data_IF_867164943328
#
_entry.id   IF_867164943328
#
_cell.length_a   1.000
_cell.length_b   1.000
_cell.length_c   1.000
_cell.angle_alpha   90.00
_cell.angle_beta   90.00
_cell.angle_gamma   90.00
#
_symmetry.space_group_name_H-M   'P 1'
#
loop_
_entity.id
_entity.type
_entity.pdbx_description
1 polymer ?
#
# COMPACT_ATOMS: atom_id res chain seq x y z
N UNK A 1 -13.53 -4.15 -29.17
CA UNK A 1 -14.28 -4.22 -28.40
C UNK A 1 -13.36 -5.28 -27.22
N UNK A 2 -12.64 -4.62 -26.67
CA UNK A 2 -11.85 -5.47 -25.17
C UNK A 2 -13.25 -5.94 -24.05
N UNK A 3 -13.31 -7.32 -24.03
CA UNK A 3 -14.04 -7.60 -23.06
C UNK A 3 -13.01 -7.93 -21.85
N UNK A 4 -12.28 -6.38 -21.33
CA UNK A 4 -11.79 -6.35 -20.11
C UNK A 4 -12.34 -7.55 -19.00
N UNK A 5 -12.04 -8.96 -18.69
CA UNK A 5 -12.16 -9.48 -17.69
C UNK A 5 -12.19 -9.23 -16.44
N UNK A 6 -13.74 -9.11 -16.46
CA UNK A 6 -14.29 -9.18 -15.08
C UNK A 6 -13.91 -10.14 -14.22
N UNK A 7 -13.80 -10.29 -13.16
CA UNK A 7 -13.85 -11.23 -11.99
C UNK A 7 -14.78 -12.25 -11.77
N UNK A 8 -15.96 -11.94 -12.90
CA UNK A 8 -17.59 -12.35 -12.88
C UNK A 8 -18.43 -12.02 -11.53
N UNK A 9 -17.74 -11.35 -10.88
CA UNK A 9 -18.46 -10.87 -9.23
C UNK A 9 -19.18 -9.23 -9.61
N UNK A 10 -20.00 -8.35 -9.13
CA UNK A 10 -20.16 -7.11 -8.75
C UNK A 10 -18.90 -6.85 -7.37
N UNK A 11 -18.75 -5.40 -7.44
CA UNK A 11 -17.49 -4.98 -6.49
C UNK A 11 -18.08 -5.37 -5.25
N UNK A 12 -17.71 -6.08 -4.24
CA UNK A 12 -18.12 -5.69 -2.97
C UNK A 12 -17.73 -4.17 -2.25
N UNK A 13 -18.50 -4.08 -1.08
CA UNK A 13 -18.20 -2.94 -0.24
C UNK A 13 -18.22 -3.24 1.20
N UNK A 14 -17.19 -1.52 2.01
CA UNK A 14 -17.46 -1.84 3.07
C UNK A 14 -18.69 -1.49 3.57
N UNK A 15 -19.14 -1.94 5.06
CA UNK A 15 -20.27 -1.89 5.45
C UNK A 15 -21.23 -0.73 5.53
N UNK A 16 -20.29 0.66 5.10
CA UNK A 16 -20.64 1.68 5.48
C UNK A 16 -21.11 2.12 3.76
N UNK A 17 -21.36 1.40 2.64
CA UNK A 17 -21.26 1.12 1.29
C UNK A 17 -20.40 2.17 0.53
N UNK A 18 -19.64 2.56 1.28
CA UNK A 18 -18.71 3.74 0.26
C UNK A 18 -17.51 3.33 -0.27
N UNK A 19 -16.62 2.47 0.45
CA UNK A 19 -15.33 1.85 -0.22
C UNK A 19 -15.55 0.51 -0.76
N UNK A 20 -14.89 0.02 -2.49
CA UNK A 20 -14.93 -0.90 -2.90
C UNK A 20 -14.10 -1.72 -1.84
N UNK A 21 -14.37 -3.22 -2.06
CA UNK A 21 -13.45 -4.03 -1.45
C UNK A 21 -12.77 -4.72 -2.58
N UNK A 22 -11.40 -4.94 -2.25
CA UNK A 22 -10.41 -5.68 -3.24
C UNK A 22 -9.81 -6.90 -3.13
N UNK A 23 -10.58 -7.96 -3.63
CA UNK A 23 -10.03 -9.80 -2.59
C UNK A 23 -8.14 -9.55 -2.93
N UNK A 24 -7.49 -9.47 -1.34
CA UNK A 24 -6.27 -9.77 -1.71
C UNK A 24 -5.57 -11.09 -2.63
N UNK A 25 -6.27 -12.17 -2.76
CA UNK A 25 -5.70 -13.50 -3.85
C UNK A 25 -6.11 -12.39 -5.11
N UNK A 26 -7.57 -12.00 -5.22
CA UNK A 26 -7.33 -11.75 -6.82
C UNK A 26 -6.11 -10.65 -6.68
N UNK A 27 -6.13 -9.59 -6.37
CA UNK A 27 -5.21 -8.14 -6.59
C UNK A 27 -3.58 -9.26 -6.21
N UNK A 28 -3.32 -10.04 -5.75
CA UNK A 28 -1.90 -11.03 -6.07
C UNK A 28 -1.82 -12.15 -7.43
N UNK A 29 -3.01 -12.37 -7.82
CA UNK A 29 -2.69 -13.12 -8.78
C UNK A 29 -3.21 -12.82 -10.28
N UNK A 30 -3.57 -11.62 -10.38
CA UNK A 30 -3.55 -10.22 -11.51
C UNK A 30 -3.39 -9.01 -11.44
N UNK A 31 -2.48 -8.78 -10.77
CA UNK A 31 -2.43 -6.67 -10.08
C UNK A 31 -3.11 -6.29 -11.13
N UNK A 32 -2.60 -6.05 -12.65
CA UNK A 32 -2.84 -5.47 -13.69
C UNK A 32 -4.18 -5.71 -13.86
N UNK A 33 -4.92 -6.39 -14.42
CA UNK A 33 -6.27 -6.12 -14.27
C UNK A 33 -6.92 -6.07 -13.26
N UNK A 34 -6.96 -6.21 -12.05
CA UNK A 34 -7.40 -5.76 -10.88
C UNK A 34 -7.13 -4.59 -10.73
N UNK A 35 -6.64 -3.61 -10.62
CA UNK A 35 -5.96 -2.46 -10.48
C UNK A 35 -6.90 -1.83 -11.77
N UNK A 36 -6.69 -2.13 -12.59
CA UNK A 36 -7.06 -0.92 -13.31
C UNK A 36 -8.48 -1.05 -13.86
N UNK A 37 -9.49 -2.40 -13.72
CA UNK A 37 -10.84 -2.22 -12.94
C UNK A 37 -10.97 -1.49 -11.86
N UNK A 38 -10.44 -1.84 -10.75
CA UNK A 38 -11.29 -0.76 -9.68
C UNK A 38 -10.22 0.32 -9.37
N UNK A 39 -9.47 0.70 -10.23
CA UNK A 39 -9.31 2.44 -10.73
C UNK A 39 -10.05 2.75 -11.33
N UNK A 40 -10.81 2.83 -12.03
CA UNK A 40 -11.95 3.23 -12.68
C UNK A 40 -13.32 3.22 -11.70
N UNK A 41 -13.31 2.85 -10.83
CA UNK A 41 -14.29 2.88 -9.71
C UNK A 41 -14.01 3.71 -8.47
N UNK A 42 -12.48 3.58 -8.15
CA UNK A 42 -12.57 4.56 -6.52
C UNK A 42 -10.60 4.92 -6.86
N UNK A 43 -9.89 5.57 -7.19
CA UNK A 43 -8.97 5.66 -6.10
C UNK A 43 -8.36 5.27 -5.16
N UNK A 44 -9.18 4.94 -4.17
CA UNK A 44 -8.79 4.08 -2.86
C UNK A 44 -9.27 2.83 -2.57
N UNK A 45 -9.36 1.93 -2.58
CA UNK A 45 -10.16 0.58 -2.21
C UNK A 45 -9.81 -0.03 -0.98
N UNK A 46 -10.93 -0.86 -0.21
CA UNK A 46 -10.47 -1.51 1.00
C UNK A 46 -9.83 -3.07 0.56
N UNK A 47 -8.52 -3.18 1.14
CA UNK A 47 -8.52 -4.34 0.85
C UNK A 47 -9.09 -5.84 1.70
N UNK A 48 -9.47 -6.43 1.39
CA UNK A 48 -9.98 -8.08 1.90
C UNK A 48 -9.33 -8.54 2.96
N UNK A 49 -8.02 -8.27 3.76
CA UNK A 49 -7.02 -8.61 5.03
C UNK A 49 -6.80 -7.45 5.26
N UNK A 50 -7.88 -6.25 5.16
CA UNK A 50 -7.65 -5.37 6.10
C UNK A 50 -6.54 -3.65 5.86
N UNK A 51 -6.66 -2.58 5.96
CA UNK A 51 -6.04 -1.37 5.36
C UNK A 51 -6.45 -0.69 3.85
N UNK A 52 -5.77 -0.69 2.98
CA UNK A 52 -6.30 0.48 1.97
C UNK A 52 -5.38 -0.22 0.55
N UNK A 53 -5.48 -0.35 -0.71
CA UNK A 53 -4.75 -0.06 -1.78
C UNK A 53 -5.32 1.21 -2.37
N UNK A 54 -4.21 2.17 -2.72
CA UNK A 54 -3.85 3.09 -3.28
C UNK A 54 -4.17 3.27 -5.28
N UNK A 55 -4.72 3.62 -5.77
CA UNK A 55 -4.69 3.17 -7.35
C UNK A 55 -4.37 4.31 -7.91
N UNK A 56 -5.16 5.82 -7.80
CA UNK A 56 -5.00 7.08 -8.29
C UNK A 56 -3.35 7.70 -8.03
N UNK A 57 -3.44 8.34 -9.51
CA UNK A 57 -1.84 8.44 -9.29
C UNK A 57 -1.81 9.84 -7.98
N UNK A 58 -3.07 10.88 -8.69
CA UNK A 58 -2.58 12.13 -7.65
C UNK A 58 -2.81 11.89 -5.97
N UNK A 59 -3.36 10.58 -5.35
CA UNK A 59 -3.66 10.39 -4.29
C UNK A 59 -2.04 9.36 -3.94
N UNK A 60 -1.44 8.84 -4.75
CA UNK A 60 -0.22 8.13 -4.42
C UNK A 60 0.50 9.11 -4.11
N UNK A 61 0.77 10.20 -5.20
CA UNK A 61 1.92 11.13 -4.91
C UNK A 61 1.42 11.99 -3.48
N UNK A 62 0.14 12.11 -3.62
CA UNK A 62 -0.12 12.86 -2.41
C UNK A 62 0.50 12.47 -1.01
N UNK A 63 0.29 10.33 -1.02
CA UNK A 63 0.66 10.09 -0.04
C UNK A 63 2.58 9.58 -0.12
N UNK A 64 3.28 9.91 -1.06
CA UNK A 64 4.39 10.31 -0.88
C UNK A 64 4.85 11.13 -0.35
N UNK A 65 4.41 12.27 -0.27
CA UNK A 65 5.08 13.99 0.44
C UNK A 65 4.21 13.80 2.00
N UNK A 66 3.81 12.85 2.28
CA UNK A 66 2.19 12.70 3.64
C UNK A 66 3.55 12.46 4.89
N UNK A 67 3.89 13.15 5.53
CA UNK A 67 4.56 13.32 6.83
C UNK A 67 3.79 12.10 7.81
N UNK A 68 2.74 12.03 7.66
CA UNK A 68 2.06 11.34 8.66
C UNK A 68 2.07 9.67 8.23
N UNK A 69 2.57 9.04 7.23
CA UNK A 69 2.82 8.24 6.28
C UNK A 69 4.25 7.67 6.49
N UNK A 70 4.29 6.42 7.27
CA UNK A 70 5.60 6.17 7.73
C UNK A 70 5.89 4.94 6.51
N UNK A 71 7.26 4.09 6.87
CA UNK A 71 8.03 3.07 6.20
C UNK A 71 7.47 1.98 6.86
N UNK A 72 6.87 0.95 5.95
CA UNK A 72 6.24 -0.37 6.62
C UNK A 72 7.27 -1.13 7.28
N UNK A 73 8.77 -0.98 7.19
CA UNK A 73 9.86 -1.60 7.31
C UNK A 73 10.50 -1.03 8.61
N UNK A 74 10.10 0.04 9.24
CA UNK A 74 11.03 0.42 10.32
C UNK A 74 9.60 0.09 11.37
N UNK A 75 8.49 -0.23 11.17
CA UNK A 75 7.28 -0.65 11.81
C UNK A 75 7.37 -2.04 11.85
N UNK A 76 7.82 -2.44 10.95
CA UNK A 76 7.78 -4.09 11.07
C UNK A 76 9.03 -4.73 11.80
N UNK A 77 10.03 -4.05 11.63
CA UNK A 77 11.44 -4.45 12.44
C UNK A 77 10.74 -4.05 14.02
N UNK A 78 10.51 -3.16 14.65
CA UNK A 78 10.09 -2.60 15.98
C UNK A 78 8.80 -3.84 16.76
N UNK A 79 8.01 -3.86 15.57
CA UNK A 79 6.75 -5.11 16.14
C UNK A 79 7.32 -6.61 16.42
N UNK A 80 8.63 -6.60 15.61
CA UNK A 80 9.62 -7.83 15.93
C UNK A 80 10.22 -7.87 17.18
N UNK A 81 10.20 -7.00 17.78
CA UNK A 81 11.15 -6.54 18.80
C UNK A 81 12.94 -5.56 18.17
N UNK A 82 13.22 -5.75 17.37
CA UNK A 82 14.32 -5.18 16.63
C UNK A 82 14.33 -3.63 16.78
N UNK A 83 14.59 -3.30 17.86
CA UNK A 83 14.26 -1.70 18.53
C UNK A 83 16.18 -0.94 18.67
N UNK A 84 17.09 -1.62 18.61
CA UNK A 84 18.20 -1.74 19.30
C UNK A 84 19.12 -2.78 19.26
N UNK A 85 20.53 -2.33 18.92
CA UNK A 85 21.42 -3.73 18.71
C UNK A 85 22.13 -4.06 17.45
N UNK A 86 22.35 -4.77 17.09
CA UNK A 86 23.36 -4.89 15.56
C UNK A 86 22.47 -4.80 14.44
N UNK A 87 21.18 -5.51 14.86
CA UNK A 87 20.76 -5.44 13.34
C UNK A 87 19.40 -4.07 13.47
N UNK A 88 19.77 -3.60 14.40
CA UNK A 88 18.54 -2.16 14.20
C UNK A 88 19.82 -0.97 13.73
N UNK A 89 21.30 -1.15 14.00
CA UNK A 89 21.85 -0.45 13.40
C UNK A 89 22.60 -0.78 12.30
N UNK A 90 22.04 -1.69 11.78
CA UNK A 90 22.46 -2.43 10.12
C UNK A 90 21.25 -1.89 9.67
N UNK A 91 20.02 -2.21 9.83
CA UNK A 91 18.81 -1.57 9.52
C UNK A 91 19.56 -0.21 9.15
N UNK A 92 19.63 0.57 10.20
CA UNK A 92 19.55 2.03 9.66
C UNK A 92 21.14 2.78 8.94
N UNK A 93 21.73 1.26 9.01
CA UNK A 93 22.47 1.84 7.67
C UNK A 93 21.61 1.64 6.05
N UNK A 94 20.38 0.99 5.87
CA UNK A 94 19.20 1.00 4.60
C UNK A 94 19.49 2.26 4.13
N UNK A 95 18.89 2.28 3.15
CA UNK A 95 17.60 3.75 3.02
C UNK A 95 16.20 3.47 3.21
N UNK A 96 15.92 2.19 3.53
CA UNK A 96 14.37 2.00 4.15
C UNK A 96 14.42 3.16 5.37
N UNK A 97 14.76 3.70 5.77
CA UNK A 97 14.91 4.70 6.98
C UNK A 97 13.65 5.47 6.72
N UNK A 98 13.26 6.18 7.70
CA UNK A 98 12.02 7.37 7.60
C UNK A 98 13.14 8.99 7.90
N UNK A 99 12.49 10.15 7.86
CA UNK A 99 12.64 11.00 8.32
C UNK A 99 13.82 11.48 8.10
N UNK A 100 14.83 12.51 8.80
CA UNK A 100 15.95 13.24 8.66
C UNK A 100 17.04 11.93 8.61
N UNK A 101 17.80 10.88 9.21
CA UNK A 101 17.98 9.96 8.36
C UNK A 101 17.98 9.33 6.64
N UNK A 102 16.95 9.02 6.68
CA UNK A 102 16.54 9.26 4.88
C UNK A 102 16.77 10.14 4.36
N UNK A 103 17.13 11.08 4.88
CA UNK A 103 17.56 12.40 3.93
C UNK A 103 19.15 13.24 4.45
N UNK A 104 19.79 12.64 5.12
CA UNK A 104 20.79 12.55 5.25
C UNK A 104 21.71 12.01 4.25
N UNK A 105 21.24 10.66 4.18
CA UNK A 105 21.87 9.56 2.96
C UNK A 105 21.38 9.77 1.70
N UNK A 106 20.39 10.59 1.24
CA UNK A 106 20.05 10.93 0.05
C UNK A 106 20.77 11.83 -0.35
N UNK A 107 21.70 12.61 -0.16
CA UNK A 107 22.25 13.97 -0.29
C UNK A 107 23.71 13.60 -0.25
#
# INVERSE_FOLDING_TARGET
MNDAATDGHPPRYTQDGATPIVLAEKLEADPHTVCARYRALSPVVARSTGGFVVLGAAEIEALLKDDRVRSAKAETNRAKGITDGPLWEFYKLSMQVDGPEHRKRRA
#
